data_IF_400655596654
#
_entry.id   IF_400655596654
#
_cell.length_a   1.000
_cell.length_b   1.000
_cell.length_c   1.000
_cell.angle_alpha   90.00
_cell.angle_beta   90.00
_cell.angle_gamma   90.00
#
_symmetry.space_group_name_H-M   'P 1'
#
loop_
_entity.id
_entity.type
_entity.pdbx_description
1 polymer ?
#
# COMPACT_ATOMS: atom_id res chain seq x y z
N UNK A 1 -39.30 -20.09 95.37
CA UNK A 1 -40.22 -20.92 94.42
C UNK A 1 -39.99 -19.62 93.37
N UNK A 2 -38.84 -19.93 92.49
CA UNK A 2 -38.98 -19.24 91.10
C UNK A 2 -37.96 -19.30 89.85
N UNK A 3 -38.80 -19.84 89.01
CA UNK A 3 -37.74 -20.53 87.39
C UNK A 3 -37.62 -19.45 86.76
N UNK A 4 -36.31 -19.61 86.97
CA UNK A 4 -35.58 -18.80 85.88
C UNK A 4 -34.97 -19.40 84.71
N UNK A 5 -36.00 -18.55 83.29
CA UNK A 5 -36.09 -19.47 82.07
C UNK A 5 -34.71 -18.92 81.67
N UNK A 6 -34.06 -20.01 81.17
CA UNK A 6 -32.86 -20.15 80.21
C UNK A 6 -33.38 -19.68 78.99
N UNK A 7 -32.47 -18.34 78.55
CA UNK A 7 -32.91 -17.83 77.00
C UNK A 7 -31.82 -17.91 76.21
N UNK A 8 -31.21 -19.62 75.40
CA UNK A 8 -30.38 -19.84 74.08
C UNK A 8 -30.71 -18.66 73.70
N UNK A 9 -29.46 -17.75 73.49
CA UNK A 9 -29.71 -17.10 71.77
C UNK A 9 -28.60 -17.76 70.85
N UNK A 10 -28.98 -18.15 69.69
CA UNK A 10 -28.72 -19.02 68.51
C UNK A 10 -28.01 -17.70 67.68
N UNK A 11 -26.95 -17.59 67.70
CA UNK A 11 -26.13 -16.72 67.23
C UNK A 11 -25.76 -17.33 65.25
N UNK A 12 -26.83 -17.08 64.72
CA UNK A 12 -26.36 -17.41 63.13
C UNK A 12 -25.18 -16.27 62.66
N UNK A 13 -24.40 -16.72 62.66
CA UNK A 13 -23.97 -16.43 61.55
C UNK A 13 -23.62 -16.31 60.44
N UNK A 14 -24.55 -15.41 59.71
CA UNK A 14 -24.44 -15.36 58.03
C UNK A 14 -23.24 -14.72 57.53
N UNK A 15 -22.54 -16.31 56.89
CA UNK A 15 -21.56 -16.16 56.21
C UNK A 15 -21.95 -15.54 54.79
N UNK A 16 -21.54 -14.08 54.39
CA UNK A 16 -21.60 -13.56 53.25
C UNK A 16 -20.52 -14.01 52.40
N UNK A 17 -20.90 -14.66 51.61
CA UNK A 17 -19.36 -14.96 50.79
C UNK A 17 -19.59 -13.92 49.68
N UNK A 18 -18.81 -13.07 49.64
CA UNK A 18 -18.49 -12.25 48.55
C UNK A 18 -17.75 -12.67 47.60
N UNK A 19 -18.97 -12.77 46.46
CA UNK A 19 -18.57 -13.53 45.48
C UNK A 19 -18.42 -12.35 44.53
N UNK A 20 -16.88 -11.69 45.20
CA UNK A 20 -16.21 -10.87 43.84
C UNK A 20 -16.38 -11.42 42.35
N UNK A 21 -16.93 -10.68 41.24
CA UNK A 21 -16.43 -10.77 40.08
C UNK A 21 -15.29 -10.95 39.72
N UNK A 22 -14.74 -12.41 39.74
CA UNK A 22 -13.67 -12.51 38.97
C UNK A 22 -14.09 -12.51 37.74
N UNK A 23 -13.56 -11.12 37.21
CA UNK A 23 -13.61 -10.87 35.66
C UNK A 23 -12.49 -12.06 35.33
N UNK A 24 -13.04 -13.05 34.38
CA UNK A 24 -12.68 -14.18 34.11
C UNK A 24 -12.18 -13.42 32.87
N UNK A 25 -10.60 -12.27 32.62
CA UNK A 25 -10.16 -11.76 31.68
C UNK A 25 -10.00 -13.24 30.73
N UNK A 26 -10.91 -12.99 29.81
CA UNK A 26 -10.73 -13.46 28.50
C UNK A 26 -9.30 -13.76 28.05
N UNK A 27 -8.33 -14.48 27.59
CA UNK A 27 -7.48 -14.57 27.20
C UNK A 27 -7.04 -13.90 26.09
N UNK A 28 -6.17 -13.27 25.83
CA UNK A 28 -6.20 -12.00 24.36
C UNK A 28 -6.46 -13.01 23.40
N UNK A 29 -7.03 -12.44 22.45
CA UNK A 29 -7.81 -13.38 21.14
C UNK A 29 -6.53 -13.71 20.17
N UNK A 30 -5.32 -12.99 20.43
CA UNK A 30 -4.44 -13.56 19.66
C UNK A 30 -3.36 -14.82 20.62
N UNK A 31 -3.20 -14.78 21.80
CA UNK A 31 -3.06 -15.62 22.63
C UNK A 31 -2.78 -17.05 22.04
N UNK A 32 -1.26 -17.79 21.70
CA UNK A 32 -1.27 -19.49 21.16
C UNK A 32 -1.37 -19.34 19.63
N UNK A 33 -1.73 -18.24 19.28
CA UNK A 33 -2.40 -18.12 17.44
C UNK A 33 -1.38 -17.93 16.95
N UNK A 34 -1.47 -18.22 15.58
CA UNK A 34 -0.65 -17.82 14.02
C UNK A 34 -1.47 -17.16 13.29
N UNK A 35 -1.25 -15.43 13.03
CA UNK A 35 -1.15 -14.48 12.25
C UNK A 35 -0.79 -14.99 10.97
N UNK A 36 -1.73 -15.09 9.79
CA UNK A 36 -0.73 -15.32 8.55
C UNK A 36 -1.03 -13.98 7.69
N UNK A 37 0.36 -13.85 7.11
CA UNK A 37 0.05 -12.87 5.98
C UNK A 37 0.26 -13.42 4.78
N UNK A 38 -0.67 -12.83 3.51
CA UNK A 38 -1.07 -13.64 2.36
C UNK A 38 0.01 -12.48 1.27
N UNK A 39 1.14 -12.70 1.57
CA UNK A 39 1.31 -11.34 0.13
C UNK A 39 1.62 -12.11 -1.17
N UNK A 40 0.79 -11.38 -2.35
CA UNK A 40 0.69 -11.76 -3.53
C UNK A 40 1.79 -11.51 -4.42
N UNK A 41 3.27 -11.23 -3.93
CA UNK A 41 4.69 -10.94 -4.71
C UNK A 41 5.04 -11.97 -4.05
N UNK A 42 6.14 -12.52 -5.37
CA UNK A 42 7.36 -13.35 -5.00
C UNK A 42 8.69 -12.75 -3.79
N UNK A 43 8.69 -13.85 -3.18
CA UNK A 43 9.65 -13.56 -1.90
C UNK A 43 11.24 -12.74 -2.35
N UNK A 44 11.65 -11.59 -1.36
CA UNK A 44 12.48 -10.59 -1.57
C UNK A 44 11.88 -9.65 -2.30
N UNK A 45 11.29 -9.33 -2.80
CA UNK A 45 10.20 -7.59 -3.69
C UNK A 45 9.93 -7.35 -2.34
N UNK A 46 9.82 -5.71 -2.79
CA UNK A 46 9.45 -4.88 -1.54
C UNK A 46 7.93 -5.13 -0.64
N UNK A 47 7.03 -6.01 -1.39
CA UNK A 47 5.73 -6.10 -0.75
C UNK A 47 6.54 -7.49 0.17
N UNK A 48 6.86 -8.63 -0.10
CA UNK A 48 7.44 -9.75 0.65
C UNK A 48 8.55 -9.07 1.84
N UNK A 49 9.54 -8.09 2.04
CA UNK A 49 10.16 -7.53 2.84
C UNK A 49 9.52 -6.42 3.73
N UNK A 50 8.63 -5.89 3.82
CA UNK A 50 7.32 -5.02 4.21
C UNK A 50 6.74 -6.17 4.97
N UNK A 51 6.37 -6.87 4.48
CA UNK A 51 5.52 -7.87 5.44
C UNK A 51 6.19 -8.84 6.19
N UNK A 52 7.59 -9.00 5.50
CA UNK A 52 8.63 -10.39 6.85
C UNK A 52 8.83 -8.54 8.26
N UNK A 53 9.31 -7.20 7.66
CA UNK A 53 9.59 -6.58 8.49
C UNK A 53 8.06 -6.47 9.77
N UNK A 54 6.99 -5.95 9.17
CA UNK A 54 5.78 -6.58 10.00
C UNK A 54 6.06 -7.11 10.43
N UNK A 55 5.89 -8.59 10.14
CA UNK A 55 5.73 -9.93 11.09
C UNK A 55 6.63 -10.03 12.59
N UNK A 56 8.24 -9.17 12.44
CA UNK A 56 8.45 -9.29 13.43
C UNK A 56 8.29 -8.10 14.35
N UNK A 57 7.96 -7.23 14.08
CA UNK A 57 7.34 -5.65 14.72
C UNK A 57 5.97 -5.50 15.26
N UNK A 58 5.34 -6.13 14.68
CA UNK A 58 3.41 -6.49 15.07
C UNK A 58 3.23 -6.77 16.18
N UNK A 59 4.01 -8.31 16.45
CA UNK A 59 3.08 -8.90 17.39
C UNK A 59 3.48 -8.29 18.92
N UNK A 60 4.20 -7.28 19.33
CA UNK A 60 4.13 -6.07 20.56
C UNK A 60 3.24 -5.59 20.63
N UNK A 61 2.14 -5.28 19.29
CA UNK A 61 1.54 -4.06 19.41
C UNK A 61 -0.26 -5.49 19.53
N UNK A 62 -0.07 -6.55 19.14
CA UNK A 62 -1.19 -7.64 19.60
C UNK A 62 -1.50 -8.23 20.73
N UNK A 63 -2.45 -8.18 21.35
CA UNK A 63 -2.95 -8.38 22.62
C UNK A 63 -2.88 -10.34 22.55
N UNK A 64 -1.81 -11.11 22.90
CA UNK A 64 -1.71 -12.35 22.95
C UNK A 64 -0.02 -12.51 22.21
N UNK A 65 0.56 -11.04 22.06
CA UNK A 65 1.48 -11.61 20.72
C UNK A 65 1.68 -12.33 19.83
N UNK A 66 0.82 -13.17 18.86
CA UNK A 66 1.17 -14.58 18.05
C UNK A 66 2.20 -14.21 17.19
N UNK A 67 2.51 -15.50 16.76
CA UNK A 67 3.66 -15.69 15.90
C UNK A 67 3.44 -15.82 14.82
N UNK A 68 3.49 -14.56 13.81
CA UNK A 68 3.37 -13.77 12.55
C UNK A 68 4.33 -14.25 11.22
N UNK A 69 3.44 -15.40 10.45
CA UNK A 69 4.06 -15.85 9.21
C UNK A 69 3.89 -15.42 8.01
N UNK A 70 4.67 -15.31 6.94
CA UNK A 70 4.51 -14.60 5.78
C UNK A 70 4.48 -15.53 4.78
N UNK A 71 3.02 -15.71 3.83
CA UNK A 71 3.14 -16.60 2.88
C UNK A 71 3.45 -15.90 1.52
N UNK A 72 4.08 -16.36 0.28
CA UNK A 72 4.09 -15.49 -0.99
C UNK A 72 2.95 -16.03 -1.77
N UNK A 73 2.19 -15.96 -2.86
CA UNK A 73 1.03 -16.31 -3.06
C UNK A 73 1.39 -15.08 -4.47
N UNK A 74 2.08 -15.30 -5.18
CA UNK A 74 2.47 -14.44 -6.37
C UNK A 74 1.58 -14.77 -7.38
N UNK A 75 1.44 -14.27 -8.44
CA UNK A 75 0.75 -14.40 -9.64
C UNK A 75 -0.43 -13.71 -10.04
N UNK A 76 -0.58 -13.31 -11.40
CA UNK A 76 -1.65 -12.37 -12.59
C UNK A 76 -1.63 -10.79 -11.51
N UNK A 77 0.00 -10.59 -10.98
CA UNK A 77 0.24 -8.85 -10.76
C UNK A 77 -0.73 -8.87 -9.25
N UNK A 78 -0.53 -10.02 -8.30
CA UNK A 78 -1.40 -9.99 -7.15
C UNK A 78 -3.00 -10.67 -7.30
N UNK A 79 -3.43 -10.68 -8.23
CA UNK A 79 -5.05 -10.90 -8.59
C UNK A 79 -5.37 -12.29 -8.17
N UNK A 80 -4.01 -13.49 -7.97
CA UNK A 80 -4.52 -14.88 -7.03
C UNK A 80 -4.59 -14.61 -5.34
N UNK A 81 -3.79 -14.18 -5.23
CA UNK A 81 -3.60 -13.86 -3.63
C UNK A 81 -4.62 -12.93 -3.27
N UNK A 82 -5.48 -12.04 -3.83
CA UNK A 82 -6.39 -10.98 -3.50
C UNK A 82 -8.10 -12.07 -3.89
N UNK A 83 -7.70 -12.42 -4.86
CA UNK A 83 -9.14 -13.68 -4.61
C UNK A 83 -9.08 -15.12 -3.63
N UNK A 84 -8.21 -15.58 -3.52
CA UNK A 84 -8.13 -16.75 -2.66
C UNK A 84 -8.65 -15.71 -1.10
N UNK A 85 -7.99 -14.73 -0.73
CA UNK A 85 -8.32 -13.95 0.32
C UNK A 85 -9.81 -13.46 0.76
N UNK A 86 -10.25 -13.26 -0.47
CA UNK A 86 -11.63 -12.93 -0.67
C UNK A 86 -12.18 -13.81 -0.66
N UNK A 87 -12.16 -14.68 -1.24
CA UNK A 87 -13.38 -15.93 -1.51
C UNK A 87 -13.30 -17.27 -0.38
N UNK A 88 -11.71 -17.32 -0.34
CA UNK A 88 -11.36 -18.49 0.35
C UNK A 88 -11.16 -18.68 2.24
N UNK A 89 -10.69 -17.47 2.25
CA UNK A 89 -10.03 -17.17 3.60
C UNK A 89 -11.98 -17.01 4.78
N UNK A 90 -11.45 -17.53 5.91
CA UNK A 90 -11.79 -17.48 7.08
C UNK A 90 -11.87 -15.91 7.76
N UNK A 91 -13.20 -15.26 7.79
CA UNK A 91 -13.15 -13.79 8.23
C UNK A 91 -12.83 -13.64 9.69
N UNK A 92 -11.87 -14.82 10.09
CA UNK A 92 -11.46 -14.72 11.89
C UNK A 92 -10.34 -14.18 12.67
N UNK A 93 -9.90 -13.41 11.58
CA UNK A 93 -8.32 -12.58 11.99
C UNK A 93 -7.24 -12.77 12.01
N UNK A 94 -7.40 -14.78 11.52
CA UNK A 94 -5.87 -15.18 11.65
C UNK A 94 -5.16 -15.37 10.03
N UNK A 95 -5.85 -14.53 9.14
CA UNK A 95 -5.40 -14.36 7.82
C UNK A 95 -5.65 -12.80 7.44
N UNK A 96 -4.61 -12.09 7.09
CA UNK A 96 -4.41 -10.52 6.43
C UNK A 96 -3.45 -10.72 5.11
N UNK A 97 -4.21 -9.71 4.51
CA UNK A 97 -3.06 -9.81 3.05
C UNK A 97 -2.62 -8.62 2.42
N UNK A 98 -1.89 -9.08 2.06
CA UNK A 98 -0.95 -7.27 1.10
C UNK A 98 -0.67 -7.58 -0.14
N UNK A 99 -1.21 -6.94 -1.11
CA UNK A 99 -1.33 -6.65 -2.55
C UNK A 99 -0.96 -5.83 -3.15
N UNK A 100 -0.23 -5.86 -4.62
CA UNK A 100 0.02 -4.66 -5.47
C UNK A 100 -1.27 -3.59 -5.53
N UNK A 101 -0.91 -2.46 -5.47
CA UNK A 101 -1.09 -1.25 -5.13
C UNK A 101 -2.06 -0.68 -6.96
N UNK A 102 -2.11 -1.39 -7.90
CA UNK A 102 -2.20 -1.38 -9.08
C UNK A 102 -3.25 -2.33 -9.20
N UNK A 103 -4.42 -3.39 -7.79
CA UNK A 103 -5.74 -3.94 -8.15
C UNK A 103 -6.86 -3.06 -8.27
N UNK A 104 -6.60 -1.80 -7.82
CA UNK A 104 -8.12 -0.75 -7.76
C UNK A 104 -8.26 -0.95 -9.69
N UNK A 105 -7.31 -0.62 -10.27
CA UNK A 105 -7.29 -0.73 -11.84
C UNK A 105 -7.74 -1.76 -12.51
N UNK A 106 -6.85 -2.88 -11.98
CA UNK A 106 -7.88 -4.08 -12.36
C UNK A 106 -9.30 -4.29 -12.28
N UNK A 107 -9.95 -3.91 -11.09
CA UNK A 107 -11.08 -3.81 -10.48
C UNK A 107 -11.73 -2.91 -11.52
N UNK A 108 -11.60 -1.34 -11.40
CA UNK A 108 -11.93 -0.32 -12.61
C UNK A 108 -11.94 -0.38 -13.71
N UNK A 109 -11.22 -1.32 -14.69
CA UNK A 109 -11.03 -1.86 -15.64
C UNK A 109 -11.90 -2.52 -16.03
N UNK A 110 -12.50 -3.67 -15.27
CA UNK A 110 -13.11 -4.99 -15.37
C UNK A 110 -12.33 -6.00 -15.91
N UNK A 111 -10.64 -6.14 -15.42
CA UNK A 111 -9.67 -6.56 -15.97
C UNK A 111 -10.36 -8.35 -15.73
N UNK A 112 -10.20 -9.46 -16.65
CA UNK A 112 -10.17 -10.86 -16.92
C UNK A 112 -9.49 -11.28 -15.36
N UNK A 113 -10.17 -12.58 -14.59
CA UNK A 113 -9.82 -12.54 -13.84
C UNK A 113 -9.85 -12.29 -12.09
N UNK A 114 -10.36 -10.95 -12.22
CA UNK A 114 -11.07 -10.28 -11.08
C UNK A 114 -12.30 -10.64 -10.31
N UNK A 115 -12.54 -11.67 -9.25
CA UNK A 115 -13.01 -12.04 -8.32
C UNK A 115 -13.63 -11.80 -6.86
N UNK A 116 -12.62 -10.04 -6.83
CA UNK A 116 -13.05 -9.73 -5.37
C UNK A 116 -13.87 -8.18 -5.82
N UNK A 117 -14.42 -7.67 -4.70
CA UNK A 117 -14.62 -6.29 -4.17
C UNK A 117 -13.36 -5.91 -3.51
N UNK A 118 -13.33 -4.41 -4.01
CA UNK A 118 -11.91 -4.14 -2.72
C UNK A 118 -12.51 -3.21 -1.87
N UNK A 119 -14.05 -2.92 -2.35
CA UNK A 119 -14.85 -2.03 -0.88
C UNK A 119 -15.30 -2.95 -0.27
N UNK A 120 -15.43 -4.09 -0.24
CA UNK A 120 -15.58 -5.16 0.66
C UNK A 120 -15.02 -5.68 1.74
N UNK A 121 -13.84 -5.65 1.18
CA UNK A 121 -12.64 -6.08 2.22
C UNK A 121 -12.45 -5.12 3.38
N UNK A 122 -12.15 -5.93 4.87
CA UNK A 122 -12.00 -5.52 5.86
C UNK A 122 -10.42 -4.60 6.08
N UNK A 123 -10.66 -3.65 5.86
CA UNK A 123 -9.47 -2.99 5.66
C UNK A 123 -8.44 -2.49 7.03
N UNK A 124 -7.54 -2.95 6.72
CA UNK A 124 -6.38 -2.59 8.06
C UNK A 124 -5.79 -1.00 7.83
N UNK A 125 -5.36 -0.41 6.67
CA UNK A 125 -4.72 0.31 6.15
C UNK A 125 -3.84 0.49 5.02
N UNK A 126 -3.15 1.19 5.10
CA UNK A 126 -1.62 1.03 3.88
C UNK A 126 -0.10 1.55 5.07
N UNK A 127 1.09 1.30 4.72
CA UNK A 127 2.27 1.42 5.67
C UNK A 127 2.94 2.63 4.91
N UNK A 128 2.40 2.80 3.76
CA UNK A 128 3.33 3.92 2.92
C UNK A 128 2.28 4.32 2.07
N UNK A 129 2.74 5.78 1.71
CA UNK A 129 2.73 6.79 0.34
C UNK A 129 3.82 6.76 -0.20
N UNK A 130 3.92 6.53 -1.35
CA UNK A 130 4.97 7.04 -2.33
C UNK A 130 4.90 8.03 -3.77
N UNK A 131 5.40 9.17 -3.71
CA UNK A 131 5.53 9.84 -4.35
C UNK A 131 6.08 9.18 -5.90
N UNK A 132 5.33 9.03 -7.20
CA UNK A 132 6.01 8.88 -8.61
C UNK A 132 6.69 10.00 -9.42
N UNK A 133 7.91 9.85 -9.75
CA UNK A 133 8.87 10.68 -10.49
C UNK A 133 8.63 9.70 -11.75
N UNK A 134 8.94 11.01 -12.96
CA UNK A 134 9.82 11.08 -14.09
C UNK A 134 10.67 11.71 -14.06
N UNK A 135 11.99 10.79 -14.77
CA UNK A 135 13.04 11.27 -14.16
C UNK A 135 14.18 11.22 -15.36
N UNK A 136 14.67 11.71 -15.71
CA UNK A 136 16.19 11.80 -17.32
C UNK A 136 17.40 11.52 -16.20
N UNK A 137 18.24 11.17 -17.39
CA UNK A 137 19.89 11.16 -16.50
C UNK A 137 20.59 12.30 -16.68
N UNK A 138 21.41 12.61 -15.65
CA UNK A 138 21.71 13.77 -14.87
C UNK A 138 23.02 14.68 -16.12
N UNK A 139 23.45 13.41 -17.29
CA UNK A 139 24.44 14.04 -18.49
C UNK A 139 23.52 14.17 -19.73
N UNK A 140 22.08 14.05 -19.53
CA UNK A 140 21.49 14.28 -20.85
C UNK A 140 20.99 15.77 -20.52
N UNK A 141 20.93 16.01 -21.74
CA UNK A 141 20.85 17.58 -22.19
C UNK A 141 19.27 18.33 -21.70
N UNK A 142 18.32 17.48 -21.05
CA UNK A 142 17.02 17.96 -20.62
C UNK A 142 17.17 18.06 -19.14
N UNK A 143 17.16 19.35 -18.67
CA UNK A 143 17.44 20.23 -17.42
C UNK A 143 16.27 20.13 -16.78
N UNK A 144 14.76 20.56 -17.68
CA UNK A 144 13.81 21.02 -17.29
C UNK A 144 12.54 20.77 -17.77
N UNK A 145 11.31 21.09 -18.04
CA UNK A 145 10.08 20.47 -18.50
C UNK A 145 9.99 20.89 -20.20
N UNK A 146 10.69 22.25 -19.94
CA UNK A 146 11.01 23.23 -21.50
C UNK A 146 11.94 22.21 -22.41
N UNK A 147 12.92 21.58 -21.63
CA UNK A 147 13.80 20.87 -22.45
C UNK A 147 13.31 20.11 -23.34
N UNK A 148 12.50 19.29 -22.83
CA UNK A 148 11.44 17.90 -23.13
C UNK A 148 10.94 18.70 -24.27
N UNK A 149 9.95 19.71 -23.83
CA UNK A 149 8.73 19.65 -24.51
C UNK A 149 9.60 20.12 -26.50
N UNK A 150 10.83 21.07 -25.94
CA UNK A 150 11.21 21.64 -27.36
C UNK A 150 12.53 20.21 -28.11
N UNK A 151 12.59 18.98 -27.11
CA UNK A 151 13.27 17.59 -28.34
C UNK A 151 12.79 17.49 -29.01
N UNK A 152 13.76 17.92 -29.87
CA UNK A 152 13.57 17.91 -31.70
C UNK A 152 13.14 16.42 -31.99
N UNK A 153 13.78 15.17 -31.55
CA UNK A 153 13.60 13.68 -31.55
C UNK A 153 12.99 13.09 -30.50
N UNK A 154 12.03 12.16 -30.59
CA UNK A 154 11.20 11.13 -29.39
C UNK A 154 12.26 10.98 -28.73
N UNK A 155 12.19 11.42 -27.49
CA UNK A 155 13.26 11.05 -26.05
C UNK A 155 13.10 9.70 -25.80
N UNK A 156 14.28 8.61 -25.70
CA UNK A 156 14.05 7.21 -25.56
C UNK A 156 14.43 6.94 -24.27
N UNK A 157 12.65 6.25 -23.53
CA UNK A 157 12.38 6.33 -22.02
C UNK A 157 12.45 4.24 -22.06
N UNK A 158 13.43 3.73 -20.82
CA UNK A 158 13.27 3.08 -20.79
C UNK A 158 11.74 2.45 -19.82
N UNK A 159 11.01 1.26 -20.25
CA UNK A 159 10.04 1.18 -19.73
C UNK A 159 9.98 -0.55 -19.46
N UNK A 160 9.24 -1.21 -18.53
CA UNK A 160 9.04 -2.52 -18.16
C UNK A 160 7.34 -2.75 -18.80
N UNK A 161 6.88 -2.54 -19.47
CA UNK A 161 5.70 -3.11 -20.20
C UNK A 161 4.27 -2.03 -20.21
N UNK A 162 3.60 -2.15 -20.88
CA UNK A 162 1.95 -1.26 -20.25
C UNK A 162 1.55 -1.54 -19.05
N UNK A 163 1.81 -1.85 -18.43
CA UNK A 163 1.05 -2.51 -17.01
C UNK A 163 1.94 -2.22 -15.65
N UNK A 164 2.54 -1.28 -16.18
CA UNK A 164 3.79 -0.77 -15.18
C UNK A 164 3.88 0.92 -15.09
N UNK A 165 3.63 1.39 -14.05
CA UNK A 165 4.06 2.84 -13.73
C UNK A 165 5.36 3.32 -14.68
N UNK A 166 6.45 2.37 -15.18
CA UNK A 166 7.46 2.53 -16.21
C UNK A 166 6.85 3.10 -17.66
N UNK A 167 5.62 2.63 -17.91
CA UNK A 167 5.57 3.11 -19.01
C UNK A 167 4.09 3.92 -18.95
N UNK A 168 2.59 3.52 -18.08
CA UNK A 168 1.93 4.34 -17.71
C UNK A 168 2.06 6.22 -17.30
N UNK A 169 2.90 6.62 -16.20
CA UNK A 169 3.35 7.60 -16.03
C UNK A 169 3.77 8.53 -17.61
N UNK A 170 4.87 7.76 -18.47
CA UNK A 170 5.17 8.91 -19.18
C UNK A 170 4.54 8.83 -20.84
N UNK A 171 3.27 7.55 -20.67
CA UNK A 171 2.51 7.62 -21.96
C UNK A 171 1.04 8.91 -21.68
N UNK A 172 0.84 9.11 -20.30
CA UNK A 172 0.05 10.24 -20.06
C UNK A 172 0.24 11.43 -20.57
N UNK A 173 1.63 11.48 -19.95
CA UNK A 173 2.69 13.22 -20.15
C UNK A 173 3.14 13.16 -21.63
N UNK A 174 2.97 12.11 -22.45
CA UNK A 174 3.13 12.34 -23.98
C UNK A 174 1.66 12.59 -24.65
N UNK A 175 0.59 11.88 -24.30
CA UNK A 175 -0.96 12.29 -24.65
C UNK A 175 -1.33 13.96 -24.08
N UNK A 176 -1.17 14.29 -22.57
CA UNK A 176 -1.78 15.49 -22.85
C UNK A 176 -1.29 16.58 -22.27
N UNK A 177 0.35 15.97 -21.79
CA UNK A 177 1.49 17.40 -21.99
C UNK A 177 2.51 17.96 -23.01
N UNK A 178 1.75 17.20 -23.90
CA UNK A 178 2.58 17.14 -25.46
C UNK A 178 4.30 17.41 -25.12
N UNK A 179 4.67 15.85 -24.51
CA UNK A 179 6.48 15.70 -24.52
C UNK A 179 5.97 14.57 -25.36
N UNK A 180 7.26 14.35 -26.19
CA UNK A 180 7.88 13.52 -27.09
C UNK A 180 8.26 12.52 -26.88
N UNK A 181 8.14 11.34 -26.53
CA UNK A 181 8.38 9.64 -26.12
C UNK A 181 8.88 8.66 -26.65
N UNK A 182 9.87 8.30 -26.97
CA UNK A 182 9.89 6.36 -27.11
C UNK A 182 10.27 5.71 -26.15
N UNK A 183 9.00 4.61 -25.72
CA UNK A 183 9.05 4.01 -24.98
C UNK A 183 10.02 2.81 -25.63
N UNK A 184 11.03 2.08 -24.87
CA UNK A 184 11.85 0.91 -24.99
C UNK A 184 11.48 -0.02 -23.82
N UNK A 185 10.67 -1.11 -24.08
CA UNK A 185 11.08 -1.96 -23.09
C UNK A 185 11.95 -2.90 -22.73
N UNK A 186 12.03 -2.86 -21.08
CA UNK A 186 13.01 -3.83 -20.76
C UNK A 186 12.07 -4.61 -19.80
N UNK A 187 13.10 -6.35 -19.38
CA UNK A 187 12.27 -7.42 -18.61
C UNK A 187 11.61 -6.78 -17.23
N UNK A 188 12.36 -5.58 -16.57
CA UNK A 188 12.01 -5.40 -14.89
C UNK A 188 12.33 -3.62 -15.13
N UNK A 189 11.55 -3.03 -14.10
CA UNK A 189 11.84 -1.96 -13.42
C UNK A 189 13.64 -1.92 -13.14
N UNK A 190 13.52 -2.94 -12.33
CA UNK A 190 15.46 -2.94 -12.18
C UNK A 190 16.14 -2.91 -13.89
N UNK A 191 15.96 -3.36 -14.69
CA UNK A 191 16.45 -3.57 -15.65
C UNK A 191 16.60 -1.83 -16.37
N UNK A 192 15.15 -1.73 -16.34
CA UNK A 192 15.02 0.13 -16.97
C UNK A 192 15.62 1.02 -16.44
N UNK A 193 16.50 0.61 -14.65
CA UNK A 193 17.53 1.48 -14.31
C UNK A 193 19.01 1.17 -14.77
N UNK A 194 19.43 0.30 -15.13
CA UNK A 194 20.12 -0.16 -15.70
C UNK A 194 20.33 -0.03 -16.97
N UNK A 195 19.96 0.47 -17.34
CA UNK A 195 19.41 0.56 -19.25
C UNK A 195 20.21 2.24 -19.25
N UNK A 196 19.57 3.31 -17.88
CA UNK A 196 20.12 4.73 -17.75
C UNK A 196 21.61 4.67 -17.69
N UNK A 197 22.14 3.53 -16.55
CA UNK A 197 23.56 3.65 -15.94
C UNK A 197 24.22 3.29 -17.69
N UNK A 198 23.61 2.23 -18.60
CA UNK A 198 24.52 2.24 -19.13
C UNK A 198 24.14 2.90 -20.65
N UNK A 199 23.28 3.89 -20.48
CA UNK A 199 22.78 4.90 -21.72
C UNK A 199 22.35 4.36 -22.64
N UNK A 200 21.48 3.07 -22.64
CA UNK A 200 20.28 3.09 -23.34
C UNK A 200 19.27 3.85 -23.31
N UNK A 201 18.88 4.48 -22.30
CA UNK A 201 17.52 5.31 -22.74
C UNK A 201 18.11 6.23 -21.88
N UNK A 202 17.39 7.74 -22.12
CA UNK A 202 17.59 9.02 -21.53
C UNK A 202 16.50 9.20 -20.19
N UNK A 203 15.96 8.46 -20.17
CA UNK A 203 14.60 8.91 -18.78
C UNK A 203 13.60 7.53 -18.25
N UNK A 204 13.58 7.48 -17.24
CA UNK A 204 12.46 6.54 -16.57
C UNK A 204 11.51 6.94 -15.88
N UNK A 205 10.12 6.25 -15.76
CA UNK A 205 9.51 6.65 -14.16
C UNK A 205 9.07 5.61 -13.14
N UNK A 206 9.21 5.83 -12.14
CA UNK A 206 9.62 4.88 -10.98
C UNK A 206 8.65 5.77 -9.77
N UNK A 207 8.74 4.63 -8.62
CA UNK A 207 8.37 5.77 -7.22
C UNK A 207 9.65 6.00 -6.66
N UNK A 208 9.58 6.94 -5.84
CA UNK A 208 10.77 8.16 -5.53
C UNK A 208 11.97 7.14 -4.78
N UNK A 209 11.17 6.09 -3.93
CA UNK A 209 11.98 5.18 -2.92
C UNK A 209 12.91 4.51 -3.59
N UNK A 210 12.35 3.90 -5.01
CA UNK A 210 13.26 2.77 -5.89
C UNK A 210 14.37 3.77 -7.09
N UNK A 211 14.06 5.38 -6.83
CA UNK A 211 14.99 6.37 -7.64
C UNK A 211 15.89 7.29 -6.79
N UNK A 212 15.55 7.04 -5.47
CA UNK A 212 16.53 7.98 -4.28
C UNK A 212 17.83 7.61 -4.28
N UNK A 213 18.28 6.50 -4.72
CA UNK A 213 19.62 5.80 -4.83
C UNK A 213 20.52 6.52 -5.97
N UNK A 214 19.75 6.54 -6.69
CA UNK A 214 20.39 7.08 -8.15
C UNK A 214 20.36 8.48 -8.55
N UNK A 215 19.26 9.31 -8.08
CA UNK A 215 19.24 10.65 -7.45
C UNK A 215 20.34 10.89 -6.86
N UNK A 216 20.37 10.36 -4.99
CA UNK A 216 21.60 10.72 -4.72
C UNK A 216 23.07 10.52 -4.77
N UNK A 217 23.35 9.53 -5.90
CA UNK A 217 24.50 9.42 -6.57
C UNK A 217 24.65 10.17 -7.61
N UNK A 218 23.78 11.08 -8.45
CA UNK A 218 23.82 12.02 -9.57
C UNK A 218 23.54 11.39 -10.61
N UNK A 219 23.59 10.54 -10.97
CA UNK A 219 23.11 9.44 -11.86
C UNK A 219 21.89 10.11 -12.94
N UNK A 220 20.99 10.64 -11.91
CA UNK A 220 19.53 10.63 -12.47
C UNK A 220 19.21 12.32 -12.10
N UNK A 221 18.36 12.65 -12.91
CA UNK A 221 17.24 13.88 -12.31
C UNK A 221 16.11 13.57 -12.48
N UNK A 222 15.39 13.81 -11.30
CA UNK A 222 13.87 14.41 -11.50
C UNK A 222 13.19 15.70 -12.05
N UNK A 223 12.18 15.64 -12.85
CA UNK A 223 12.01 16.46 -13.67
C UNK A 223 10.46 17.01 -13.08
N UNK A 224 10.20 16.07 -12.91
CA UNK A 224 8.27 15.89 -12.87
C UNK A 224 7.51 14.80 -12.05
N UNK A 225 6.57 15.26 -10.69
CA UNK A 225 6.23 14.33 -9.99
C UNK A 225 4.87 13.97 -10.21
N UNK A 226 3.86 13.03 -9.77
CA UNK A 226 2.94 12.81 -9.70
C UNK A 226 2.32 13.67 -8.49
N UNK A 227 0.96 13.94 -7.57
CA UNK A 227 0.52 14.86 -7.21
C UNK A 227 0.92 14.50 -5.03
N UNK A 228 1.21 12.72 -5.12
CA UNK A 228 2.41 12.89 -4.03
C UNK A 228 3.42 13.84 -3.87
N UNK A 229 4.24 14.11 -2.84
CA UNK A 229 5.34 14.68 -2.52
C UNK A 229 6.18 13.64 -1.35
N UNK A 230 7.27 14.40 -1.94
CA UNK A 230 8.01 13.97 -0.33
C UNK A 230 9.22 14.63 0.21
N UNK A 231 10.13 14.37 1.03
CA UNK A 231 11.36 15.62 0.84
C UNK A 231 12.68 15.08 -0.16
N UNK A 232 12.71 17.10 -0.75
CA UNK A 232 13.41 16.21 -1.35
C UNK A 232 12.94 17.01 -2.91
N UNK A 233 11.51 16.51 -3.41
CA UNK A 233 10.88 16.82 -4.49
C UNK A 233 9.65 17.89 -4.54
N UNK A 234 9.67 18.50 -3.29
CA UNK A 234 8.22 19.60 -3.24
C UNK A 234 8.47 20.04 -4.36
N UNK A 235 9.40 20.74 -4.77
CA UNK A 235 9.17 21.71 -6.19
C UNK A 235 9.20 21.62 -7.05
N UNK A 236 9.19 20.13 -7.89
CA UNK A 236 9.00 19.75 -8.77
C UNK A 236 7.77 19.74 -9.27
N UNK A 237 7.33 20.06 -10.73
CA UNK A 237 6.03 20.76 -11.67
C UNK A 237 5.50 18.89 -11.28
N UNK A 238 4.11 19.10 -10.61
CA UNK A 238 3.08 18.44 -10.96
C UNK A 238 2.53 17.77 -12.44
N UNK A 239 2.50 16.08 -12.31
CA UNK A 239 2.20 15.54 -13.84
C UNK A 239 0.40 16.53 -14.02
N UNK A 240 -0.36 16.92 -13.67
CA UNK A 240 -1.39 17.35 -14.28
C UNK A 240 -1.72 19.00 -14.09
N UNK A 241 -0.88 19.51 -13.54
CA UNK A 241 -0.49 20.94 -14.01
C UNK A 241 0.08 21.28 -15.48
N UNK A 242 1.07 20.08 -15.79
CA UNK A 242 1.54 20.27 -17.10
C UNK A 242 0.64 20.10 -18.47
N UNK A 243 -0.67 19.65 -17.94
CA UNK A 243 -1.55 19.73 -19.29
C UNK A 243 -3.12 20.68 -19.04
N UNK A 244 -3.47 21.20 -20.34
CA UNK A 244 -4.34 21.89 -20.13
C UNK A 244 -6.04 20.88 -20.26
N UNK A 245 -6.06 20.32 -20.33
CA UNK A 245 -6.95 19.73 -20.95
C UNK A 245 -7.63 18.70 -19.57
N UNK A 246 -8.68 19.29 -19.42
CA UNK A 246 -9.26 18.97 -18.01
C UNK A 246 -9.95 16.90 -17.98
N UNK A 247 -9.39 16.38 -18.80
CA UNK A 247 -9.43 15.06 -19.66
C UNK A 247 -8.08 14.57 -18.76
N UNK A 248 -7.02 14.93 -19.13
CA UNK A 248 -5.62 14.68 -19.03
C UNK A 248 -5.51 14.81 -17.50
N UNK A 249 -6.17 16.20 -16.83
CA UNK A 249 -5.95 16.45 -15.73
C UNK A 249 -6.26 15.22 -15.16
N UNK A 250 -7.76 14.79 -15.42
CA UNK A 250 -8.20 13.77 -14.40
C UNK A 250 -7.47 12.22 -14.50
N UNK A 251 -7.01 12.10 -16.26
CA UNK A 251 -6.40 10.74 -15.77
C UNK A 251 -5.41 10.49 -15.29
N UNK A 252 -4.33 11.68 -15.01
CA UNK A 252 -2.81 11.92 -14.24
C UNK A 252 -3.09 11.84 -12.95
N UNK A 253 -4.37 12.37 -12.59
CA UNK A 253 -4.95 12.26 -11.18
C UNK A 253 -5.21 10.74 -10.51
N UNK A 254 -5.89 10.00 -11.28
CA UNK A 254 -6.27 8.42 -11.35
C UNK A 254 -5.04 7.58 -11.75
N UNK A 255 -4.52 7.71 -12.03
CA UNK A 255 -3.26 7.46 -12.19
C UNK A 255 -2.26 7.55 -10.99
N UNK A 256 -1.78 8.28 -10.26
CA UNK A 256 -1.37 9.03 -8.71
C UNK A 256 -1.85 8.05 -8.22
N UNK A 257 -3.26 7.81 -8.29
CA UNK A 257 -4.23 7.50 -6.77
C UNK A 257 -3.31 6.39 -5.85
N UNK A 258 -3.38 4.90 -6.58
CA UNK A 258 -2.51 3.96 -5.80
C UNK A 258 -1.30 4.06 -5.25
N UNK A 259 -0.53 5.54 -5.54
CA UNK A 259 1.04 5.75 -4.55
C UNK A 259 0.06 6.03 -3.20
N UNK A 260 -1.01 6.38 -2.91
CA UNK A 260 -1.93 6.99 -1.38
C UNK A 260 -1.77 5.18 -1.01
N UNK A 261 -1.61 4.40 -1.66
CA UNK A 261 -1.92 2.94 -1.08
C UNK A 261 -0.95 2.22 -1.33
N UNK A 262 0.50 2.45 -0.41
CA UNK A 262 1.54 1.83 -1.32
C UNK A 262 1.52 0.83 0.45
N UNK A 263 2.04 -0.89 -0.34
CA UNK A 263 1.83 -2.06 0.74
C UNK A 263 0.77 -1.99 1.84
N UNK A 264 -0.64 -1.74 0.75
CA UNK A 264 -1.87 -1.96 1.56
C UNK A 264 -2.28 -3.56 2.36
N UNK A 265 -2.65 -3.43 3.69
CA UNK A 265 -3.29 -4.74 4.24
C UNK A 265 -4.61 -4.86 4.61
N UNK A 266 -5.24 -6.22 4.11
CA UNK A 266 -6.62 -6.05 4.33
C UNK A 266 -7.03 -7.41 4.79
N UNK A 267 -8.28 -7.85 5.57
CA UNK A 267 -8.29 -8.86 6.22
C UNK A 267 -9.55 -9.36 5.13
N UNK A 268 -9.91 -10.62 5.49
CA UNK A 268 -11.08 -11.11 4.63
C UNK A 268 -12.53 -10.04 4.73
N UNK A 269 -13.21 -9.85 3.83
CA UNK A 269 -14.61 -9.42 3.50
C UNK A 269 -15.80 -10.16 5.20
N UNK A 270 -15.83 -9.19 5.99
CA UNK A 270 -16.58 -9.70 7.28
C UNK A 270 -16.07 -10.11 8.23
N UNK A 271 -14.41 -9.60 8.70
CA UNK A 271 -14.22 -9.95 9.37
C UNK A 271 -14.36 -9.15 10.49
N UNK A 272 -14.80 -9.65 11.89
CA UNK A 272 -15.40 -8.92 13.26
C UNK A 272 -15.23 -7.57 13.27
N UNK A 273 -15.62 -6.78 13.64
CA UNK A 273 -15.38 -4.87 14.12
C UNK A 273 -14.44 -4.82 15.22
N UNK A 274 -14.54 -6.10 16.07
CA UNK A 274 -13.89 -5.86 17.48
C UNK A 274 -12.27 -6.18 16.57
N UNK A 275 -11.84 -7.04 16.30
CA UNK A 275 -10.57 -8.17 15.62
C UNK A 275 -10.28 -6.58 14.56
N UNK A 276 -11.13 -5.94 14.04
CA UNK A 276 -10.66 -4.70 13.10
C UNK A 276 -9.73 -3.36 14.01
N UNK A 277 -10.63 -3.15 14.73
CA UNK A 277 -9.87 -2.09 15.89
C UNK A 277 -8.92 -2.75 16.29
N UNK A 278 -8.40 -4.10 16.49
CA UNK A 278 -7.24 -4.41 17.29
C UNK A 278 -6.46 -4.39 16.43
N UNK A 279 -6.48 -4.66 14.92
CA UNK A 279 -5.34 -4.79 13.95
C UNK A 279 -5.38 -3.17 13.35
N UNK A 280 -5.60 -2.42 13.36
CA UNK A 280 -5.66 -1.12 13.32
C UNK A 280 -5.14 -0.53 14.02
N UNK A 281 -5.34 -0.80 15.56
CA UNK A 281 -4.46 0.04 16.39
C UNK A 281 -3.30 -0.10 16.56
N UNK A 282 -2.76 -1.59 16.02
CA UNK A 282 -1.60 -2.10 16.21
C UNK A 282 -0.95 -1.76 15.20
N UNK A 283 -1.47 -1.43 13.92
CA UNK A 283 -0.99 -1.28 12.87
C UNK A 283 -0.59 0.66 12.73
N UNK A 284 -1.42 1.37 14.14
CA UNK A 284 -0.99 2.58 13.89
C UNK A 284 -0.02 2.95 14.73
N UNK A 285 0.30 1.78 15.82
CA UNK A 285 1.36 1.73 17.14
C UNK A 285 2.78 0.96 16.10
N UNK A 286 2.36 -0.03 15.41
CA UNK A 286 3.94 0.01 14.97
C UNK A 286 4.37 0.57 13.73
N UNK A 287 3.38 1.45 12.77
CA UNK A 287 3.94 2.32 12.05
C UNK A 287 4.81 3.70 12.83
N UNK A 288 4.40 4.13 13.99
CA UNK A 288 5.20 4.98 14.99
C UNK A 288 6.42 3.89 15.88
N UNK A 289 6.65 3.00 15.85
CA UNK A 289 7.71 2.26 16.25
C UNK A 289 9.30 2.74 15.90
N UNK A 290 10.31 3.01 16.69
CA UNK A 290 11.50 3.68 16.23
C UNK A 290 12.52 2.33 15.86
N UNK A 291 12.17 1.39 16.20
CA UNK A 291 12.90 -0.39 15.95
C UNK A 291 12.02 -0.49 14.45
N UNK A 292 10.83 -0.19 14.12
CA UNK A 292 10.64 -0.67 12.64
C UNK A 292 10.99 0.59 12.04
N UNK A 293 10.49 1.97 12.49
CA UNK A 293 11.02 2.92 11.28
C UNK A 293 12.46 3.17 11.39
N UNK A 294 13.83 2.30 12.30
CA UNK A 294 15.03 2.35 11.58
C UNK A 294 15.36 1.50 10.63
N UNK A 295 14.45 0.34 11.06
CA UNK A 295 14.40 -0.82 10.01
C UNK A 295 14.42 -1.00 8.75
N UNK A 296 13.41 -0.16 8.42
CA UNK A 296 12.53 0.75 7.10
C UNK A 296 13.64 1.48 6.59
N UNK A 297 14.17 2.41 7.64
CA UNK A 297 14.81 3.23 6.52
C UNK A 297 16.28 2.56 6.24
N UNK A 298 17.14 1.65 7.15
CA UNK A 298 18.11 0.89 6.44
C UNK A 298 17.75 0.04 5.23
N UNK A 299 16.57 -0.58 5.02
CA UNK A 299 15.75 -0.89 3.97
C UNK A 299 15.26 -0.31 2.90
N UNK A 300 15.65 1.12 2.94
CA UNK A 300 15.08 2.20 1.79
C UNK A 300 13.85 2.37 1.72
N UNK A 301 13.11 2.10 2.98
CA UNK A 301 11.37 2.14 2.94
C UNK A 301 10.84 3.48 3.50
N UNK A 302 10.03 4.45 3.28
CA UNK A 302 9.87 5.15 3.62
C UNK A 302 8.14 4.93 4.49
N UNK A 303 8.03 4.95 5.37
CA UNK A 303 6.63 4.94 6.31
C UNK A 303 5.90 5.75 6.75
N UNK A 304 4.63 5.65 6.22
CA UNK A 304 3.49 6.76 6.54
C UNK A 304 2.21 5.99 6.85
N UNK A 305 1.54 5.82 8.30
CA UNK A 305 0.25 5.08 7.44
C UNK A 305 -0.52 6.12 6.78
N UNK A 306 -1.22 4.87 6.09
CA UNK A 306 -2.86 5.48 5.95
C UNK A 306 -3.92 4.48 6.16
N UNK A 307 -4.48 5.31 7.16
CA UNK A 307 -5.85 4.46 7.73
C UNK A 307 -6.87 4.32 6.60
N UNK A 308 -7.52 3.37 7.23
CA UNK A 308 -8.31 2.10 6.80
C UNK A 308 -9.41 3.45 6.03
N UNK A 309 -9.89 4.51 6.71
CA UNK A 309 -10.85 5.67 6.45
C UNK A 309 -10.54 6.05 4.66
N UNK A 310 -9.04 6.50 5.20
CA UNK A 310 -8.53 7.15 3.82
C UNK A 310 -8.13 6.23 2.72
N UNK A 311 -7.58 5.16 3.12
CA UNK A 311 -7.91 4.12 1.96
C UNK A 311 -8.91 4.19 1.44
N UNK A 312 -10.23 3.63 1.99
CA UNK A 312 -11.35 3.85 1.47
C UNK A 312 -11.76 5.31 0.68
N UNK A 313 -11.89 6.09 1.04
CA UNK A 313 -11.99 7.89 0.36
C UNK A 313 -11.23 7.75 -0.71
N UNK A 314 -9.56 7.08 -0.88
CA UNK A 314 -8.57 6.57 -2.35
C UNK A 314 -9.18 5.45 -3.03
N UNK A 315 -10.03 4.70 -2.39
CA UNK A 315 -10.75 3.50 -3.55
C UNK A 315 -12.06 3.97 -4.04
N UNK A 316 -12.90 4.94 -3.43
CA UNK A 316 -14.23 5.52 -4.04
C UNK A 316 -13.71 6.31 -4.88
N UNK A 317 -12.95 7.15 -4.91
CA UNK A 317 -12.41 7.80 -5.63
C UNK A 317 -12.15 7.20 -7.22
N UNK A 318 -10.84 6.19 -6.93
CA UNK A 318 -10.56 5.68 -7.89
C UNK A 318 -11.57 4.55 -8.86
N UNK A 319 -12.43 4.23 -7.91
CA UNK A 319 -13.85 2.99 -8.64
C UNK A 319 -14.70 3.78 -9.23
N UNK A 320 -15.28 4.86 -8.34
CA UNK A 320 -16.70 5.77 -8.77
C UNK A 320 -16.45 6.87 -9.94
N UNK A 321 -15.39 6.32 -10.88
CA UNK A 321 -15.04 7.09 -12.20
C UNK A 321 -15.92 7.07 -12.97
N UNK A 322 -16.83 8.05 -13.71
CA UNK A 322 -17.52 7.91 -14.73
C UNK A 322 -17.16 7.13 -15.89
N UNK A 323 -18.02 6.16 -17.22
CA UNK A 323 -18.02 4.94 -17.67
C UNK A 323 -16.82 5.87 -18.78
N UNK A 324 -16.93 7.33 -19.37
CA UNK A 324 -16.48 7.49 -20.79
C UNK A 324 -14.76 7.70 -20.12
N UNK A 325 -14.52 8.63 -18.65
CA UNK A 325 -13.12 8.45 -17.87
C UNK A 325 -12.49 6.83 -17.96
N UNK A 326 -13.63 5.89 -17.52
CA UNK A 326 -12.68 4.48 -17.30
C UNK A 326 -12.36 4.17 -18.94
N UNK A 327 -13.59 4.10 -20.09
CA UNK A 327 -13.27 4.00 -20.66
C UNK A 327 -11.52 4.51 -21.94
N UNK A 328 -11.02 5.96 -21.72
CA UNK A 328 -10.22 6.58 -21.94
C UNK A 328 -8.86 6.06 -21.37
N UNK A 329 -9.38 6.00 -19.73
CA UNK A 329 -8.49 5.47 -18.97
C UNK A 329 -7.56 4.22 -19.22
N UNK A 330 -8.61 3.03 -20.00
CA UNK A 330 -8.05 1.91 -20.35
C UNK A 330 -7.40 2.03 -21.71
N UNK A 331 -7.37 3.02 -22.71
CA UNK A 331 -6.78 3.14 -23.53
C UNK A 331 -4.83 3.34 -23.05
N UNK A 332 -4.69 3.68 -21.86
CA UNK A 332 -3.48 3.99 -21.41
C UNK A 332 -2.81 3.11 -20.32
N UNK A 333 -3.60 2.29 -19.52
CA UNK A 333 -3.48 1.59 -18.30
C UNK A 333 -4.18 -0.04 -18.71
N UNK A 334 -3.63 -0.69 -19.36
CA UNK A 334 -3.70 -2.26 -19.46
C UNK A 334 -3.21 -3.28 -18.29
N UNK A 335 -4.55 -4.22 -17.98
CA UNK A 335 -3.78 -5.18 -17.15
C UNK A 335 -3.93 -6.78 -17.77
#
# INVERSE_FOLDING_TARGET
>A
MRRKALRTIVLSFLFVVFLSPFDLLAAPFYEGKTLRIVCGSLPGGGYDRMARMLARHLPQYLPGKPTIIVENVPGAGSLIAANNLYNLEKPNGLTIGTFNQGLPFAQLLKANGVRYDLLKYAWIGSTAREASLFTVRSDSPYKSVSDLRNAKEPIPLATSGPQTMTYQFPALLKEFAGLNFKMISYPSGTESLLALERKEADGTASIYSSLKPYIKRGLIRPLIRGRLSAAGIENLPIDEDLSTDKRGKTLMALRSAPGSLTWPYVAPPKTPSEIMKVLRNAFAQVTKDPAFLAEAERNAMSIEYVTAEETMKILNFILNQPEDVVRDFGKFIRF
#
